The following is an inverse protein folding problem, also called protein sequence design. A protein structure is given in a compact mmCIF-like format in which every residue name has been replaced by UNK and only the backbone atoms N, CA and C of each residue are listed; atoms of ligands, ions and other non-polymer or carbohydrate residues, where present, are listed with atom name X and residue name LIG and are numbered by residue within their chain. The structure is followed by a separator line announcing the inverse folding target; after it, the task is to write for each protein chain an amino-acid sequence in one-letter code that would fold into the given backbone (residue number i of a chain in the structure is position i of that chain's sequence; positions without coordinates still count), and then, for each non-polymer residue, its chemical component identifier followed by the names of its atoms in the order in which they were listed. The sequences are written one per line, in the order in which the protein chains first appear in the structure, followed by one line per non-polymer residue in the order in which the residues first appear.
data_IF_455850997791
#
_entry.id   IF_455850997791
#
_cell.length_a   1.000
_cell.length_b   1.000
_cell.length_c   1.000
_cell.angle_alpha   90.00
_cell.angle_beta   90.00
_cell.angle_gamma   90.00
#
_symmetry.space_group_name_H-M   'P 1'
#
loop_
_entity.id
_entity.type
_entity.pdbx_description
1 polymer ?
#
# COMPACT_ATOMS: atom_id res chain seq x y z
N UNK A 1 16.77 -6.82 -0.86
CA UNK A 1 16.68 -6.92 0.65
C UNK A 1 15.64 -5.45 0.77
N UNK A 2 14.70 -4.83 -0.43
CA UNK A 2 14.20 -4.14 -0.23
C UNK A 2 12.66 -4.13 0.10
N UNK A 3 12.52 -5.59 0.47
CA UNK A 3 10.55 -6.07 0.16
C UNK A 3 9.78 -5.99 1.35
N UNK A 4 9.61 -6.68 2.11
CA UNK A 4 8.78 -6.59 3.28
C UNK A 4 9.02 -4.86 4.25
N UNK A 5 10.63 -4.70 4.56
CA UNK A 5 11.06 -3.68 4.95
C UNK A 5 9.75 -2.37 3.86
N UNK A 6 10.17 -2.15 3.36
CA UNK A 6 9.46 -0.91 2.72
C UNK A 6 8.04 -0.86 2.75
N UNK A 7 7.20 -2.30 2.86
CA UNK A 7 5.73 -2.25 3.32
C UNK A 7 5.38 -1.88 4.70
N UNK A 8 6.49 -2.27 6.02
CA UNK A 8 6.73 -1.77 7.49
C UNK A 8 6.87 -0.38 7.43
N UNK A 9 7.90 0.37 6.69
CA UNK A 9 8.31 1.54 6.76
C UNK A 9 6.74 2.65 6.08
N UNK A 10 6.40 1.93 5.38
CA UNK A 10 5.55 2.78 4.32
C UNK A 10 4.06 2.47 5.67
N UNK A 11 3.94 1.31 6.18
CA UNK A 11 3.00 1.09 6.86
C UNK A 11 2.67 2.45 8.53
N UNK A 12 3.78 1.96 8.83
CA UNK A 12 4.40 2.73 9.76
C UNK A 12 4.11 4.25 9.58
N UNK A 13 4.68 4.89 8.29
CA UNK A 13 4.45 6.38 8.41
C UNK A 13 2.56 6.72 8.05
N UNK A 14 2.18 5.84 7.46
CA UNK A 14 0.74 6.37 7.65
C UNK A 14 0.65 6.63 8.69
N UNK A 15 0.29 5.43 9.89
CA UNK A 15 0.19 5.45 11.04
C UNK A 15 0.83 6.55 11.53
N UNK A 16 2.05 7.07 11.75
CA UNK A 16 2.46 7.70 12.71
C UNK A 16 1.77 9.48 12.16
N UNK A 17 1.83 9.47 10.93
CA UNK A 17 1.00 10.81 10.41
C UNK A 17 -0.25 10.98 10.76
N UNK A 18 -0.97 9.60 10.88
CA UNK A 18 -2.57 9.92 11.29
C UNK A 18 -2.43 10.41 13.04
N UNK A 19 -1.63 9.51 13.91
CA UNK A 19 -1.36 9.78 15.02
C UNK A 19 -1.12 11.25 15.46
N UNK A 20 -0.25 11.89 14.80
CA UNK A 20 0.38 13.10 14.96
C UNK A 20 -1.29 14.35 14.25
N UNK A 21 -1.58 14.32 13.66
CA UNK A 21 -2.58 14.66 13.11
C UNK A 21 -4.48 14.80 13.88
N UNK A 22 -4.30 13.83 14.62
CA UNK A 22 -5.37 13.62 15.48
C UNK A 22 -4.77 14.19 16.91
N UNK A 23 -3.29 13.77 17.19
CA UNK A 23 -2.55 15.04 18.13
C UNK A 23 -2.76 16.78 18.21
N UNK A 24 -3.25 17.03 16.77
CA UNK A 24 -3.26 18.32 16.79
C UNK A 24 -4.31 18.94 16.25
N UNK A 25 -5.59 17.91 16.09
CA UNK A 25 -6.93 18.79 15.23
C UNK A 25 -7.85 17.67 16.14
N UNK A 26 -7.55 16.91 17.18
CA UNK A 26 -8.27 16.21 17.60
C UNK A 26 -9.21 15.03 16.95
N UNK A 27 -9.42 15.02 15.68
CA UNK A 27 -9.72 14.74 15.19
C UNK A 27 -9.38 13.30 14.22
N UNK A 28 -9.58 12.40 13.61
CA UNK A 28 -9.23 11.60 12.51
C UNK A 28 -8.88 11.63 11.56
N UNK A 29 -7.82 11.69 10.40
CA UNK A 29 -7.95 12.12 8.96
C UNK A 29 -8.96 11.40 7.89
N UNK A 30 -9.53 12.84 7.66
CA UNK A 30 -10.83 12.73 7.19
C UNK A 30 -10.37 12.61 5.59
N UNK A 31 -10.11 11.37 4.84
CA UNK A 31 -9.72 11.12 3.96
C UNK A 31 -10.49 12.03 2.92
N UNK A 32 -11.56 12.18 2.72
CA UNK A 32 -12.40 12.91 1.81
C UNK A 32 -12.25 14.47 1.46
N UNK A 33 -11.74 15.14 2.74
CA UNK A 33 -11.60 16.31 3.22
C UNK A 33 -10.06 16.53 2.57
N UNK A 34 -9.13 15.74 2.82
CA UNK A 34 -7.64 16.37 2.48
C UNK A 34 -7.80 16.10 1.27
N UNK A 35 -8.66 15.04 0.49
CA UNK A 35 -8.60 14.52 -1.34
C UNK A 35 -9.33 15.46 -1.70
N UNK A 36 -10.42 16.40 -0.96
CA UNK A 36 -10.61 17.60 -1.64
C UNK A 36 -10.03 18.77 -1.53
N UNK A 37 -9.25 18.99 -0.69
CA UNK A 37 -8.40 20.18 -0.61
C UNK A 37 -7.46 20.29 -1.35
N UNK A 38 -7.01 18.54 -2.11
CA UNK A 38 -5.64 18.72 -3.22
C UNK A 38 -6.37 19.05 -4.58
N UNK A 39 -8.09 19.50 -4.59
CA UNK A 39 -8.42 19.54 -5.92
C UNK A 39 -7.92 18.43 -6.69
N UNK A 40 -7.62 18.74 -8.03
CA UNK A 40 -7.19 18.16 -9.25
C UNK A 40 -6.14 17.30 -9.02
N UNK A 41 -5.01 17.40 -8.32
CA UNK A 41 -4.32 16.69 -7.74
C UNK A 41 -4.01 15.24 -7.13
N UNK A 42 -5.43 15.42 -6.60
CA UNK A 42 -6.03 14.12 -5.99
C UNK A 42 -5.84 12.78 -6.72
N UNK A 43 -5.97 12.89 -8.14
CA UNK A 43 -5.99 12.28 -8.95
C UNK A 43 -4.58 11.56 -9.40
N UNK A 44 -3.78 12.12 -9.42
CA UNK A 44 -2.23 11.71 -9.26
C UNK A 44 -1.66 10.88 -8.32
N UNK A 45 -2.07 11.22 -7.03
CA UNK A 45 -2.51 10.70 -5.54
C UNK A 45 -2.89 9.02 -5.95
N UNK A 46 -4.36 9.02 -6.35
CA UNK A 46 -5.04 7.61 -6.45
C UNK A 46 -4.47 6.98 -7.64
N UNK A 47 -3.81 7.49 -8.61
CA UNK A 47 -3.10 6.80 -10.00
C UNK A 47 -1.68 6.19 -9.17
N UNK A 48 -0.69 6.93 -7.98
CA UNK A 48 0.04 6.06 -7.43
C UNK A 48 -0.14 5.07 -6.79
N UNK A 49 -1.41 5.64 -5.79
CA UNK A 49 -1.76 4.76 -5.30
C UNK A 49 -2.56 2.66 -5.67
N UNK A 50 -3.34 3.20 -7.04
CA UNK A 50 -3.73 1.91 -7.85
C UNK A 50 -2.27 1.13 -8.63
N UNK A 51 -1.05 2.00 -8.88
CA UNK A 51 0.24 1.43 -9.15
C UNK A 51 0.83 0.57 -8.38
N UNK A 52 0.73 1.40 -6.94
CA UNK A 52 1.47 0.00 -5.94
C UNK A 52 0.67 -0.86 -5.51
N UNK A 53 -1.09 -1.01 -5.63
CA UNK A 53 -1.54 -2.33 -5.40
C UNK A 53 -1.66 -3.07 -6.58
N UNK A 54 -1.44 -2.86 -8.17
CA UNK A 54 -1.17 -3.41 -9.08
C UNK A 54 0.10 -4.36 -9.07
N UNK A 55 1.43 -4.01 -8.34
CA UNK A 55 2.68 -4.03 -8.17
C UNK A 55 2.80 -5.60 -6.78
N UNK A 56 1.74 -4.98 -5.97
CA UNK A 56 1.72 -5.95 -4.82
C UNK A 56 1.05 -7.26 -5.02
N UNK A 57 -0.30 -6.96 -6.31
CA UNK A 57 -1.02 -8.38 -6.85
C UNK A 57 -0.33 -8.78 -8.17
N UNK A 58 0.58 -8.32 -8.66
CA UNK A 58 1.94 -8.87 -10.06
C UNK A 58 2.47 -9.74 -9.00
N UNK A 59 3.36 -9.07 -7.88
CA UNK A 59 4.14 -10.44 -7.09
C UNK A 59 3.49 -11.03 -6.24
N UNK A 60 2.27 -11.10 -5.82
CA UNK A 60 1.55 -11.80 -5.18
C UNK A 60 1.31 -13.52 -6.05
N UNK A 61 0.77 -13.05 -7.26
CA UNK A 61 0.35 -13.44 -7.90
C UNK A 61 1.51 -14.54 -8.70
N UNK A 62 2.45 -13.55 -9.25
CA UNK A 62 3.97 -15.37 -9.22
C UNK A 62 4.39 -16.04 -8.31
N UNK A 63 4.32 -15.16 -6.92
CA UNK A 63 4.72 -16.12 -5.88
C UNK A 63 3.50 -17.19 -5.79
N UNK A 64 2.40 -16.78 -5.92
CA UNK A 64 1.61 -18.10 -5.58
C UNK A 64 1.61 -19.14 -6.85
N UNK A 65 1.95 -18.80 -8.08
CA UNK A 65 2.37 -19.41 -9.52
C UNK A 65 3.60 -20.40 -8.89
N UNK A 66 4.45 -19.49 -8.59
CA UNK A 66 5.68 -20.35 -8.51
C UNK A 66 5.79 -21.50 -7.24
N UNK A 67 5.21 -21.07 -6.22
CA UNK A 67 4.71 -21.88 -5.30
C UNK A 67 3.73 -23.62 -5.69
N UNK A 68 2.74 -22.96 -6.57
CA UNK A 68 2.10 -24.15 -7.43
C UNK A 68 3.02 -25.14 -8.24
N UNK A 69 3.95 -24.36 -8.91
CA UNK A 69 4.99 -25.17 -9.88
C UNK A 69 5.61 -26.10 -9.51
N UNK A 70 6.19 -25.51 -7.97
CA UNK A 70 7.29 -26.71 -7.43
C UNK A 70 6.68 -27.82 -6.61
N UNK A 71 5.12 -28.09 -6.50
CA UNK A 71 4.11 -28.70 -5.53
C UNK A 71 4.46 -29.84 -6.40
N UNK A 72 4.24 -29.04 -7.93
CA UNK A 72 3.90 -30.53 -9.04
C UNK A 72 5.02 -30.99 -9.42
N UNK A 73 6.18 -30.61 -9.25
CA UNK A 73 7.18 -31.15 -9.40
C UNK A 73 7.68 -32.18 -8.51
N UNK A 74 7.42 -31.89 -7.49
CA UNK A 74 7.26 -32.80 -6.21
C UNK A 74 6.67 -34.28 -6.21
N UNK A 75 5.52 -34.24 -6.69
CA UNK A 75 4.70 -35.26 -6.86
C UNK A 75 4.85 -36.00 -8.10
N UNK A 76 5.63 -35.94 -9.21
CA UNK A 76 6.53 -36.86 -9.73
C UNK A 76 7.69 -36.98 -10.04
#
# INVERSE_FOLDING_TARGET
MLGWGAVIIWFSANVLSQAAFIGTHGVPYDAATILAALGPWSWVLITIEFSVWVIIGVVIMQKIRATRAKKIHSIF
#
